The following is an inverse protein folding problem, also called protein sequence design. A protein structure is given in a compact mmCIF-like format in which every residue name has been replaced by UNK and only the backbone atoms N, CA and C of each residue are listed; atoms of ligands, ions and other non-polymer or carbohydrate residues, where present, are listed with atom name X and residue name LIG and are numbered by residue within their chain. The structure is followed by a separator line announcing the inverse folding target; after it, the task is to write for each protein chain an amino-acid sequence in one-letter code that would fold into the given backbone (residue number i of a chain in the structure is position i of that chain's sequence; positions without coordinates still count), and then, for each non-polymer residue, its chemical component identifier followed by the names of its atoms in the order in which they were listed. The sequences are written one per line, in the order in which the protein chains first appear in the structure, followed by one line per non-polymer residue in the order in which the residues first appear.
data_IF_959986424362
#
_entry.id   IF_959986424362
#
_cell.length_a   1.000
_cell.length_b   1.000
_cell.length_c   1.000
_cell.angle_alpha   90.00
_cell.angle_beta   90.00
_cell.angle_gamma   90.00
#
_symmetry.space_group_name_H-M   'P 1'
#
loop_
_entity.id
_entity.type
_entity.pdbx_description
1 polymer ?
#
# COMPACT_ATOMS: atom_id res chain seq x y z
N UNK A 1 11.42 60.20 -16.58
CA UNK A 1 10.95 61.19 -17.53
C UNK A 1 9.59 60.86 -17.64
N UNK A 2 8.64 61.87 -18.25
CA UNK A 2 6.87 61.65 -18.29
C UNK A 2 6.76 61.56 -19.73
N UNK A 3 5.28 60.59 -19.15
CA UNK A 3 4.78 59.96 -20.69
C UNK A 3 3.91 60.92 -21.03
N UNK A 4 4.03 61.33 -22.49
CA UNK A 4 3.26 62.37 -23.18
C UNK A 4 1.60 61.87 -23.11
N UNK A 5 1.48 60.92 -23.11
CA UNK A 5 -0.25 60.29 -22.78
C UNK A 5 -0.72 60.29 -21.61
N UNK A 6 -0.06 59.51 -20.98
CA UNK A 6 -0.14 59.15 -19.16
C UNK A 6 0.11 60.18 -18.08
N UNK A 7 1.05 60.67 -18.19
CA UNK A 7 1.86 61.92 -17.77
C UNK A 7 2.23 61.86 -16.30
N UNK A 8 2.39 60.21 -16.14
CA UNK A 8 3.14 59.46 -14.88
C UNK A 8 4.72 59.48 -15.32
N UNK A 9 5.83 59.95 -14.17
CA UNK A 9 7.11 59.96 -14.75
C UNK A 9 7.47 58.53 -14.27
N UNK A 10 8.36 58.15 -15.15
CA UNK A 10 8.42 56.74 -15.60
C UNK A 10 10.25 56.61 -15.49
N UNK A 11 10.74 55.71 -15.20
CA UNK A 11 11.90 55.50 -15.57
C UNK A 11 12.54 55.42 -17.10
N UNK A 12 13.67 56.27 -16.99
CA UNK A 12 14.36 56.44 -18.35
C UNK A 12 14.26 55.52 -19.31
N UNK A 13 14.61 54.19 -18.99
CA UNK A 13 14.68 53.15 -19.56
C UNK A 13 13.29 52.15 -20.29
N UNK A 14 12.05 52.59 -19.25
CA UNK A 14 10.77 52.10 -19.73
C UNK A 14 9.59 53.23 -20.21
N UNK A 15 10.77 54.32 -20.99
CA UNK A 15 9.96 55.35 -21.95
C UNK A 15 10.99 54.85 -23.51
N UNK A 16 9.43 55.14 -24.26
CA UNK A 16 9.91 54.90 -25.46
C UNK A 16 9.63 56.31 -26.39
N UNK A 17 10.28 55.88 -27.48
CA UNK A 17 9.99 57.57 -28.57
C UNK A 17 8.69 56.59 -29.48
N UNK A 18 8.13 57.32 -30.11
CA UNK A 18 7.10 57.22 -31.06
C UNK A 18 7.98 57.76 -32.40
N UNK A 19 7.50 57.14 -33.54
CA UNK A 19 8.55 57.85 -34.93
C UNK A 19 8.00 59.58 -34.55
N UNK A 20 6.78 59.86 -34.30
CA UNK A 20 6.52 61.29 -34.05
C UNK A 20 7.20 61.83 -32.70
N UNK A 21 7.96 61.71 -32.49
CA UNK A 21 9.03 62.30 -31.34
C UNK A 21 8.44 62.50 -30.07
N UNK A 22 7.13 61.71 -30.01
CA UNK A 22 6.70 61.52 -28.30
C UNK A 22 7.23 60.27 -27.87
N UNK A 23 7.23 60.64 -26.32
CA UNK A 23 8.16 59.68 -25.13
C UNK A 23 6.75 59.02 -24.60
N UNK A 24 6.35 57.78 -24.71
CA UNK A 24 5.45 57.14 -23.58
C UNK A 24 6.08 55.98 -23.17
N UNK A 25 5.19 55.14 -22.55
CA UNK A 25 5.59 54.12 -21.09
C UNK A 25 5.40 53.23 -21.81
N UNK A 26 6.57 51.86 -22.13
CA UNK A 26 6.26 50.73 -22.84
C UNK A 26 5.58 49.98 -23.01
N UNK A 27 4.57 49.99 -21.77
CA UNK A 27 3.67 49.30 -21.22
C UNK A 27 1.96 49.63 -22.71
N UNK A 28 2.11 51.00 -22.35
CA UNK A 28 1.28 51.23 -23.66
C UNK A 28 1.32 51.14 -24.84
N UNK A 29 2.69 50.47 -25.62
CA UNK A 29 2.96 50.29 -26.81
C UNK A 29 3.05 49.03 -26.66
N UNK A 30 2.70 48.06 -25.65
CA UNK A 30 2.36 46.42 -25.54
C UNK A 30 1.24 46.16 -25.51
N UNK A 31 -0.16 46.83 -25.18
CA UNK A 31 -1.19 47.17 -25.44
C UNK A 31 -1.50 47.08 -26.67
N UNK A 32 -1.34 47.82 -27.58
CA UNK A 32 -1.41 48.00 -28.81
C UNK A 32 -1.09 46.98 -29.92
N UNK A 33 -2.14 46.77 -31.04
CA UNK A 33 -1.78 45.99 -32.10
C UNK A 33 -0.95 46.67 -33.19
N UNK A 34 -0.44 45.27 -34.04
CA UNK A 34 0.92 45.46 -34.79
C UNK A 34 0.49 47.17 -35.35
N UNK A 35 -0.79 47.51 -36.27
CA UNK A 35 -1.10 48.42 -36.37
C UNK A 35 -1.95 49.58 -35.40
N UNK A 36 -1.19 50.64 -34.64
CA UNK A 36 -2.31 51.27 -34.43
C UNK A 36 -2.23 53.09 -34.68
N UNK A 37 -3.45 53.47 -34.41
CA UNK A 37 -3.53 55.21 -34.93
C UNK A 37 -2.48 55.69 -33.45
N UNK A 38 -1.24 56.46 -33.28
CA UNK A 38 -0.59 57.26 -32.31
C UNK A 38 -1.51 57.96 -31.31
N UNK A 39 -1.56 57.10 -30.28
CA UNK A 39 -2.71 57.57 -29.10
C UNK A 39 -2.13 59.05 -28.73
N UNK A 40 -1.21 59.44 -28.69
CA UNK A 40 -0.50 61.16 -28.55
C UNK A 40 -1.30 62.14 -29.61
N UNK A 41 -0.83 61.82 -30.59
CA UNK A 41 -1.56 63.11 -31.43
C UNK A 41 -2.24 62.92 -32.32
N UNK A 42 -2.94 61.21 -32.85
CA UNK A 42 -3.78 60.76 -33.30
C UNK A 42 -4.12 61.16 -35.00
N UNK A 43 -2.67 61.66 -35.38
CA UNK A 43 -2.86 62.02 -37.14
C UNK A 43 -2.22 60.46 -37.73
N UNK A 44 -1.89 60.00 -37.57
CA UNK A 44 -0.96 58.75 -38.31
C UNK A 44 -1.05 57.35 -37.50
N UNK A 45 -0.56 56.68 -38.33
CA UNK A 45 -0.81 55.18 -37.59
C UNK A 45 0.43 54.65 -37.81
N UNK A 46 1.08 54.05 -36.73
CA UNK A 46 2.41 53.18 -36.25
C UNK A 46 2.21 51.95 -36.28
N UNK A 47 3.21 51.35 -36.91
CA UNK A 47 3.54 50.13 -36.83
C UNK A 47 4.70 49.75 -35.88
N UNK A 48 4.09 48.65 -34.79
CA UNK A 48 4.38 48.24 -33.61
C UNK A 48 6.19 47.75 -33.33
N UNK A 49 6.35 47.38 -34.77
CA UNK A 49 7.15 46.73 -34.66
C UNK A 49 8.76 47.16 -35.19
N UNK A 50 8.14 48.36 -36.40
CA UNK A 50 9.03 49.27 -36.83
C UNK A 50 9.23 50.62 -35.62
N UNK A 51 8.50 50.63 -34.60
CA UNK A 51 8.81 51.54 -33.59
C UNK A 51 9.63 50.81 -32.37
N UNK A 52 9.50 49.80 -32.05
CA UNK A 52 10.31 49.02 -31.28
C UNK A 52 12.21 49.45 -31.76
N UNK A 53 12.05 48.61 -33.18
CA UNK A 53 13.60 48.32 -33.81
C UNK A 53 13.94 49.94 -34.15
N UNK A 54 13.70 51.28 -33.88
CA UNK A 54 13.74 52.16 -33.94
C UNK A 54 15.38 52.29 -32.95
N UNK A 55 16.45 52.78 -33.40
CA UNK A 55 17.95 52.57 -32.60
C UNK A 55 18.08 53.14 -31.36
N UNK A 56 17.11 53.94 -31.23
CA UNK A 56 17.16 55.08 -29.79
C UNK A 56 16.41 53.90 -28.70
N UNK A 57 15.31 52.87 -29.21
CA UNK A 57 14.16 52.30 -28.53
C UNK A 57 14.73 51.05 -28.34
N UNK A 58 15.28 50.26 -29.75
CA UNK A 58 16.28 48.91 -29.55
C UNK A 58 17.51 49.05 -28.49
N UNK A 59 18.10 49.99 -28.60
CA UNK A 59 18.99 49.91 -27.20
C UNK A 59 18.39 50.69 -26.01
N UNK A 60 17.03 50.99 -25.84
CA UNK A 60 16.70 50.92 -24.31
C UNK A 60 16.46 49.90 -23.74
N UNK A 61 15.49 49.02 -25.01
CA UNK A 61 14.90 47.62 -24.70
C UNK A 61 16.13 46.19 -24.49
N UNK A 62 16.86 46.59 -25.08
CA UNK A 62 18.46 45.76 -25.25
C UNK A 62 19.23 45.99 -23.50
N UNK A 63 19.00 47.08 -22.89
CA UNK A 63 19.15 47.72 -21.70
C UNK A 63 18.83 46.91 -20.59
N UNK A 64 17.12 46.95 -20.87
CA UNK A 64 16.55 46.73 -19.74
C UNK A 64 16.28 44.97 -19.99
N UNK A 65 16.39 44.32 -20.86
CA UNK A 65 16.89 42.66 -20.71
C UNK A 65 17.79 42.77 -20.01
N UNK A 66 18.71 43.14 -20.32
CA UNK A 66 20.35 42.87 -19.99
C UNK A 66 19.48 43.12 -18.09
N UNK A 67 19.83 44.07 -17.86
CA UNK A 67 19.15 44.49 -16.23
C UNK A 67 18.48 43.46 -15.65
N UNK A 68 16.98 43.05 -16.26
CA UNK A 68 16.72 42.10 -15.91
C UNK A 68 16.97 40.41 -15.79
N UNK A 69 17.72 40.29 -17.01
CA UNK A 69 18.87 38.76 -16.57
C UNK A 69 19.94 38.86 -15.69
N UNK A 70 20.55 40.14 -15.52
CA UNK A 70 21.38 40.06 -14.20
C UNK A 70 20.76 40.43 -13.03
N UNK A 71 19.59 40.68 -12.83
CA UNK A 71 18.91 41.03 -11.26
C UNK A 71 18.27 39.24 -11.13
N UNK A 72 18.24 38.72 -11.76
CA UNK A 72 17.79 37.34 -12.08
C UNK A 72 18.98 36.08 -11.96
N UNK A 73 20.05 36.80 -12.35
CA UNK A 73 21.26 36.06 -12.23
C UNK A 73 21.33 36.21 -10.82
N UNK A 74 21.74 37.37 -10.63
CA UNK A 74 21.90 38.06 -9.48
C UNK A 74 21.47 36.72 -7.94
N UNK A 75 20.25 36.69 -8.29
CA UNK A 75 19.15 36.57 -7.04
C UNK A 75 19.57 34.83 -6.80
N UNK A 76 19.61 34.26 -8.42
CA UNK A 76 20.06 32.87 -8.57
C UNK A 76 21.49 32.17 -7.92
N UNK A 77 22.65 33.77 -8.14
CA UNK A 77 23.67 33.30 -6.57
C UNK A 77 23.24 33.77 -5.60
N UNK A 78 22.54 34.74 -5.12
CA UNK A 78 22.49 34.14 -3.61
C UNK A 78 21.52 32.85 -3.46
N UNK A 79 20.96 32.32 -4.09
CA UNK A 79 20.06 31.48 -3.47
C UNK A 79 21.67 30.02 -3.72
N UNK A 80 21.93 30.32 -4.56
CA UNK A 80 23.28 29.55 -4.32
C UNK A 80 24.43 29.46 -3.64
N UNK A 81 24.41 30.79 -3.14
CA UNK A 81 25.38 31.04 -1.80
C UNK A 81 24.69 30.77 -0.55
N UNK A 82 23.54 30.47 -0.42
CA UNK A 82 22.69 30.12 0.76
C UNK A 82 22.46 28.39 0.63
N UNK A 83 22.72 27.82 -0.42
CA UNK A 83 22.59 26.53 -0.21
C UNK A 83 24.05 26.55 0.13
N UNK A 84 24.74 26.82 -0.73
CA UNK A 84 26.30 26.53 -0.23
C UNK A 84 26.34 26.43 1.17
N UNK A 85 26.26 27.41 2.05
CA UNK A 85 26.09 27.19 3.43
C UNK A 85 26.23 26.54 3.88
N UNK A 86 24.67 25.82 3.56
CA UNK A 86 24.39 24.47 4.58
C UNK A 86 23.30 23.79 3.58
N UNK A 87 24.21 23.39 2.73
CA UNK A 87 23.72 22.30 2.09
C UNK A 87 22.90 21.07 2.20
N UNK A 88 23.58 20.57 3.52
CA UNK A 88 23.14 19.42 4.18
C UNK A 88 21.99 19.47 4.85
N UNK A 89 22.25 20.65 5.92
CA UNK A 89 20.45 21.00 6.50
C UNK A 89 19.43 20.94 5.30
N UNK A 90 19.81 21.96 4.02
CA UNK A 90 18.75 22.08 3.50
C UNK A 90 18.17 20.69 2.68
N UNK A 91 18.78 19.83 2.34
CA UNK A 91 18.32 18.76 2.00
C UNK A 91 17.99 17.28 3.05
N UNK A 92 18.71 17.49 3.87
CA UNK A 92 18.09 16.98 4.80
C UNK A 92 16.72 17.60 5.43
N UNK A 93 16.43 18.54 5.62
CA UNK A 93 15.10 19.31 5.85
C UNK A 93 14.00 18.53 5.25
N UNK A 94 14.28 18.70 3.50
CA UNK A 94 13.47 17.95 2.59
C UNK A 94 13.46 16.64 2.50
N UNK A 95 14.29 15.96 3.06
CA UNK A 95 13.88 14.66 2.67
C UNK A 95 12.96 14.03 4.71
N UNK A 96 13.91 15.03 5.76
CA UNK A 96 12.69 14.75 6.28
C UNK A 96 10.97 15.07 6.28
N UNK A 97 10.43 15.84 5.49
CA UNK A 97 9.33 16.45 5.18
C UNK A 97 8.53 15.15 3.76
N UNK A 98 9.63 14.28 3.82
CA UNK A 98 9.34 13.20 2.17
C UNK A 98 8.98 12.06 3.45
N UNK A 99 10.08 11.57 4.39
CA UNK A 99 9.93 10.82 5.72
C UNK A 99 8.50 10.82 6.49
N UNK A 100 8.18 12.11 6.55
CA UNK A 100 7.06 12.36 7.27
C UNK A 100 5.65 12.31 7.42
N UNK A 101 5.63 12.25 5.28
CA UNK A 101 4.58 12.15 5.01
C UNK A 101 4.64 10.35 4.74
N UNK A 102 5.79 9.51 4.64
CA UNK A 102 5.61 8.09 4.40
C UNK A 102 4.76 7.94 5.59
N UNK A 103 5.34 8.30 6.97
CA UNK A 103 5.17 7.70 8.15
C UNK A 103 3.23 8.25 8.48
N UNK A 104 2.76 9.44 7.84
CA UNK A 104 1.61 9.57 7.67
C UNK A 104 0.66 8.42 7.23
N UNK A 105 1.42 8.05 5.54
CA UNK A 105 0.34 7.47 5.08
C UNK A 105 0.39 5.70 5.55
N UNK A 106 2.08 5.45 6.56
CA UNK A 106 1.54 4.55 6.93
C UNK A 106 0.53 4.00 8.26
N UNK A 107 0.44 5.59 9.24
CA UNK A 107 -0.43 5.07 9.81
C UNK A 107 -2.21 5.21 9.74
N UNK A 108 -2.44 5.94 8.51
CA UNK A 108 -3.55 6.29 7.76
C UNK A 108 -4.17 4.87 6.97
N UNK A 109 -2.91 4.36 6.04
CA UNK A 109 -3.38 2.45 5.65
C UNK A 109 -3.48 1.47 7.05
N UNK A 110 -3.04 1.51 7.88
CA UNK A 110 -3.45 0.83 9.11
C UNK A 110 -5.00 0.72 9.85
N UNK A 111 -5.15 2.11 9.47
CA UNK A 111 -6.38 2.61 10.08
C UNK A 111 -7.21 2.13 9.38
N UNK A 112 -7.37 2.05 8.01
CA UNK A 112 -8.13 2.39 7.25
C UNK A 112 -8.16 0.44 6.64
N UNK A 113 -7.19 -0.03 6.99
CA UNK A 113 -6.93 -1.38 7.14
C UNK A 113 -8.41 -2.13 8.28
N UNK A 114 -7.91 -1.86 9.45
CA UNK A 114 -8.33 -2.10 10.69
C UNK A 114 -10.00 -2.32 10.89
N UNK A 115 -9.82 -0.91 10.31
CA UNK A 115 -11.30 0.12 9.93
C UNK A 115 -12.43 -1.42 9.10
N UNK A 116 -11.65 -1.89 7.71
CA UNK A 116 -12.56 -2.49 7.17
C UNK A 116 -12.72 -4.00 7.48
N UNK A 117 -11.55 -4.36 8.66
CA UNK A 117 -11.69 -5.33 9.44
C UNK A 117 -12.70 -5.47 10.53
N UNK A 118 -12.71 -4.49 11.33
CA UNK A 118 -14.05 -4.45 12.18
C UNK A 118 -15.43 -4.16 11.47
N UNK A 119 -15.55 -3.02 10.34
CA UNK A 119 -16.75 -3.26 10.08
C UNK A 119 -17.06 -4.84 9.02
N UNK A 120 -16.04 -5.69 8.72
CA UNK A 120 -16.62 -7.07 8.17
C UNK A 120 -16.88 -7.85 9.47
N UNK A 121 -16.05 -7.77 10.33
CA UNK A 121 -16.47 -8.41 11.94
C UNK A 121 -17.72 -8.00 12.15
N UNK A 122 -18.02 -6.76 12.36
CA UNK A 122 -19.51 -6.17 12.68
C UNK A 122 -20.61 -6.82 11.63
N UNK A 123 -20.52 -7.65 10.49
CA UNK A 123 -21.38 -7.79 10.05
C UNK A 123 -21.66 -9.15 9.99
N UNK A 124 -20.52 -10.08 10.27
CA UNK A 124 -20.77 -11.35 10.50
C UNK A 124 -21.36 -11.37 11.63
N UNK A 125 -20.61 -10.82 12.64
CA UNK A 125 -21.62 -10.88 14.37
C UNK A 125 -23.15 -10.24 13.60
N UNK A 126 -23.63 -9.37 12.77
CA UNK A 126 -24.50 -9.06 12.56
C UNK A 126 -25.19 -9.97 11.85
N UNK A 127 -25.14 -10.53 10.96
CA UNK A 127 -25.76 -11.54 10.61
C UNK A 127 -26.06 -13.28 11.68
N UNK A 128 -25.05 -13.30 12.51
CA UNK A 128 -25.23 -14.50 13.04
C UNK A 128 -26.50 -13.85 14.42
N UNK A 129 -26.62 -12.70 14.55
CA UNK A 129 -27.76 -12.46 15.57
C UNK A 129 -29.47 -11.87 14.60
N UNK A 130 -28.93 -11.78 13.41
CA UNK A 130 -30.38 -11.92 12.75
C UNK A 130 -30.90 -13.19 12.82
N UNK A 131 -29.87 -14.27 12.00
CA UNK A 131 -30.16 -15.74 12.25
C UNK A 131 -30.53 -16.09 13.73
N UNK A 132 -29.88 -15.64 14.63
CA UNK A 132 -30.48 -15.89 16.10
C UNK A 132 -32.08 -15.59 16.09
N UNK A 133 -32.33 -14.70 16.01
CA UNK A 133 -33.82 -14.05 16.16
C UNK A 133 -34.57 -14.73 15.34
N UNK A 134 -34.40 -14.39 13.89
CA UNK A 134 -34.98 -15.32 13.13
C UNK A 134 -35.35 -16.51 13.97
N UNK A 135 -34.18 -17.73 14.55
CA UNK A 135 -33.91 -19.23 14.23
C UNK A 135 -35.49 -19.31 16.22
N UNK A 136 -35.30 -18.11 16.82
CA UNK A 136 -36.07 -17.95 17.66
C UNK A 136 -37.31 -17.77 17.59
N UNK A 137 -37.80 -16.60 16.85
CA UNK A 137 -38.99 -16.81 16.15
C UNK A 137 -40.07 -17.60 15.60
N UNK A 138 -38.73 -18.83 14.81
CA UNK A 138 -39.37 -19.67 14.33
C UNK A 138 -39.71 -20.89 15.03
N UNK A 139 -38.97 -20.96 16.06
CA UNK A 139 -38.50 -22.06 16.72
C UNK A 139 -39.65 -21.99 18.23
N UNK A 140 -39.61 -20.80 18.77
CA UNK A 140 -40.35 -21.00 20.15
C UNK A 140 -41.90 -21.09 20.42
N UNK A 141 -42.97 -20.69 19.12
CA UNK A 141 -44.19 -21.45 18.82
C UNK A 141 -44.01 -22.70 19.14
N UNK A 142 -43.35 -23.19 17.91
CA UNK A 142 -43.20 -24.46 17.84
C UNK A 142 -43.19 -25.36 19.21
N UNK A 143 -42.00 -25.00 19.83
CA UNK A 143 -41.76 -25.74 20.95
C UNK A 143 -42.97 -25.37 22.03
N UNK A 144 -43.46 -24.11 22.40
CA UNK A 144 -45.14 -24.02 23.09
C UNK A 144 -46.01 -24.70 22.73
N UNK A 145 -46.06 -25.11 21.47
CA UNK A 145 -47.56 -26.06 20.94
C UNK A 145 -46.95 -27.94 22.36
N UNK A 146 -46.03 -27.65 22.51
CA UNK A 146 -46.02 -28.83 23.13
C UNK A 146 -46.17 -28.95 24.97
N UNK A 147 -47.33 -29.02 25.65
CA UNK A 147 -47.77 -29.27 26.50
C UNK A 147 -47.14 -30.37 27.46
N UNK A 148 -45.79 -30.22 27.72
CA UNK A 148 -45.25 -31.58 28.10
C UNK A 148 -45.77 -31.98 29.55
N UNK A 149 -46.54 -31.11 30.44
CA UNK A 149 -47.00 -31.61 31.93
C UNK A 149 -47.98 -32.61 31.51
N UNK A 150 -48.80 -32.04 30.21
CA UNK A 150 -50.03 -33.20 29.77
C UNK A 150 -49.26 -34.67 29.56
N UNK A 151 -48.43 -34.28 28.45
CA UNK A 151 -47.68 -35.42 27.44
C UNK A 151 -47.07 -36.60 28.89
N UNK A 152 -46.24 -36.33 29.75
CA UNK A 152 -46.09 -36.97 31.26
C UNK A 152 -47.12 -37.30 32.14
N UNK A 153 -48.46 -36.21 32.35
CA UNK A 153 -49.49 -37.27 33.24
C UNK A 153 -50.05 -38.40 32.09
N UNK A 154 -50.55 -38.00 31.18
CA UNK A 154 -51.05 -38.60 30.31
C UNK A 154 -49.90 -40.71 29.80
N UNK A 155 -48.79 -40.23 30.11
CA UNK A 155 -48.02 -41.48 30.09
C UNK A 155 -47.91 -42.02 31.67
N UNK A 156 -47.94 -41.38 32.91
CA UNK A 156 -47.69 -41.92 34.16
C UNK A 156 -49.15 -42.84 34.08
N UNK A 157 -50.06 -42.42 33.92
CA UNK A 157 -51.62 -42.68 34.21
C UNK A 157 -51.81 -44.34 34.22
N UNK A 158 -51.65 -44.93 35.20
CA UNK A 158 -51.70 -46.14 35.61
C UNK A 158 -52.79 -47.15 34.98
N UNK A 159 -53.91 -46.30 34.99
CA UNK A 159 -55.23 -46.79 34.01
C UNK A 159 -55.53 -47.16 33.07
N UNK A 160 -54.51 -46.52 32.03
CA UNK A 160 -54.29 -46.86 30.43
C UNK A 160 -53.96 -48.01 30.08
N UNK A 161 -54.57 -48.60 29.08
CA UNK A 161 -53.73 -49.94 28.22
C UNK A 161 -52.78 -49.26 27.44
N UNK A 162 -51.77 -49.88 27.54
CA UNK A 162 -50.26 -49.81 27.02
C UNK A 162 -50.35 -49.56 25.41
N UNK A 163 -51.06 -50.11 25.04
CA UNK A 163 -51.38 -50.28 23.54
C UNK A 163 -51.88 -49.08 23.07
N UNK A 164 -52.75 -48.36 23.58
CA UNK A 164 -52.97 -47.07 23.74
C UNK A 164 -51.83 -45.61 24.07
N UNK A 165 -51.19 -46.05 24.89
CA UNK A 165 -49.76 -45.57 25.33
C UNK A 165 -48.67 -45.72 23.89
N UNK A 166 -48.72 -46.93 23.27
CA UNK A 166 -47.28 -47.23 22.19
C UNK A 166 -48.06 -47.08 21.06
N UNK A 167 -49.41 -46.25 20.70
CA UNK A 167 -50.04 -45.66 19.24
C UNK A 167 -49.79 -44.16 19.98
N UNK A 168 -49.77 -43.67 21.14
CA UNK A 168 -49.59 -42.14 21.28
C UNK A 168 -48.22 -41.89 21.25
N UNK A 169 -47.34 -42.99 21.82
CA UNK A 169 -45.73 -42.41 21.72
C UNK A 169 -45.45 -42.77 20.11
N UNK A 170 -45.90 -43.40 19.15
CA UNK A 170 -45.15 -43.56 18.12
C UNK A 170 -45.76 -42.28 17.32
N UNK A 171 -46.74 -41.59 17.25
CA UNK A 171 -47.59 -41.02 16.68
C UNK A 171 -46.43 -39.74 17.44
N UNK A 172 -46.30 -39.08 18.61
CA UNK A 172 -45.34 -38.50 19.26
C UNK A 172 -44.06 -38.30 18.59
N UNK A 173 -43.59 -39.63 18.69
CA UNK A 173 -42.15 -40.04 18.05
C UNK A 173 -42.26 -39.36 16.61
N UNK A 174 -42.89 -40.16 15.67
CA UNK A 174 -43.05 -40.23 13.95
C UNK A 174 -42.90 -39.02 13.21
N UNK A 175 -43.92 -37.79 14.13
CA UNK A 175 -43.92 -36.97 13.39
C UNK A 175 -43.63 -35.33 14.20
N UNK A 176 -43.36 -35.52 15.35
CA UNK A 176 -43.71 -34.01 16.45
C UNK A 176 -42.29 -33.85 17.25
N UNK A 177 -41.85 -34.84 18.03
CA UNK A 177 -41.04 -34.43 19.01
C UNK A 177 -39.47 -34.87 17.96
N UNK A 178 -39.42 -35.71 17.04
CA UNK A 178 -37.94 -35.98 16.85
C UNK A 178 -37.71 -35.10 15.71
N UNK A 179 -38.83 -34.96 14.81
CA UNK A 179 -38.26 -33.64 14.07
C UNK A 179 -38.41 -32.01 14.42
N UNK A 180 -38.46 -31.36 15.42
CA UNK A 180 -38.61 -30.46 16.24
C UNK A 180 -37.13 -30.74 16.72
N UNK A 181 -36.62 -31.64 17.68
CA UNK A 181 -35.19 -31.90 18.20
C UNK A 181 -34.52 -31.57 17.09
N UNK A 182 -34.64 -32.29 16.11
CA UNK A 182 -33.94 -32.42 14.80
C UNK A 182 -33.13 -30.73 14.07
N UNK A 183 -34.56 -30.44 14.52
CA UNK A 183 -33.90 -28.96 13.72
C UNK A 183 -33.92 -28.31 14.72
N UNK A 184 -33.32 -28.31 16.32
CA UNK A 184 -32.91 -27.90 17.08
C UNK A 184 -31.43 -27.80 16.61
N UNK A 185 -31.04 -29.15 16.87
CA UNK A 185 -30.01 -29.61 16.98
C UNK A 185 -28.98 -29.10 15.26
N UNK A 186 -29.59 -28.96 14.68
CA UNK A 186 -28.78 -27.56 13.46
C UNK A 186 -28.19 -26.53 13.71
N UNK A 187 -28.85 -26.03 14.65
CA UNK A 187 -28.51 -24.93 15.27
C UNK A 187 -27.12 -25.08 15.92
N UNK A 188 -26.46 -26.15 16.45
CA UNK A 188 -25.04 -26.84 16.70
C UNK A 188 -24.26 -26.79 15.83
N UNK A 189 -24.91 -26.95 14.40
CA UNK A 189 -24.17 -27.39 13.58
C UNK A 189 -23.61 -26.15 12.87
N UNK A 190 -23.94 -24.97 13.15
CA UNK A 190 -23.00 -23.35 13.02
C UNK A 190 -21.77 -23.45 13.36
N UNK A 191 -20.74 -23.29 12.19
CA UNK A 191 -19.74 -23.40 12.46
C UNK A 191 -18.65 -21.97 11.54
N UNK A 192 -18.29 -20.79 11.93
CA UNK A 192 -16.95 -20.50 11.74
C UNK A 192 -15.56 -20.58 10.67
N UNK A 193 -15.81 -21.03 9.76
CA UNK A 193 -14.87 -21.29 9.06
C UNK A 193 -13.95 -20.20 8.31
N UNK A 194 -12.93 -21.09 8.72
CA UNK A 194 -11.31 -19.56 8.20
C UNK A 194 -11.32 -19.95 6.83
N UNK A 195 -10.86 -18.52 6.06
CA UNK A 195 -10.16 -18.86 5.05
C UNK A 195 -8.90 -18.64 5.17
N UNK A 196 -7.76 -19.35 4.90
CA UNK A 196 -6.38 -19.81 4.92
C UNK A 196 -5.43 -18.97 3.70
N UNK A 197 -6.32 -18.57 2.95
CA UNK A 197 -5.65 -18.16 1.88
C UNK A 197 -4.95 -16.78 2.27
N UNK A 198 -3.66 -16.84 1.87
CA UNK A 198 -2.81 -15.78 1.63
C UNK A 198 -2.94 -14.58 1.15
N UNK A 199 -3.61 -13.58 1.49
CA UNK A 199 -3.98 -12.25 0.67
C UNK A 199 -2.48 -11.58 0.20
N UNK A 200 -2.65 -12.08 -1.15
CA UNK A 200 -1.26 -10.97 -1.66
C UNK A 200 -1.42 -9.48 -2.24
N UNK A 201 -1.22 -8.58 -1.20
CA UNK A 201 -1.12 -7.33 -1.18
C UNK A 201 -0.24 -6.57 -2.31
N UNK A 202 -0.29 -5.84 -3.59
CA UNK A 202 0.97 -4.74 -3.77
C UNK A 202 0.91 -3.68 -3.05
N UNK A 203 1.98 -3.81 -2.48
CA UNK A 203 2.62 -2.95 -1.27
C UNK A 203 3.03 -1.31 -2.17
N UNK A 204 3.26 -1.65 -3.19
CA UNK A 204 3.89 -0.27 -4.27
C UNK A 204 2.65 0.66 -4.38
N UNK A 205 1.31 -0.51 -5.06
CA UNK A 205 0.11 0.45 -5.31
C UNK A 205 -0.26 1.02 -4.23
N UNK A 206 -0.49 0.19 -3.14
CA UNK A 206 -1.79 0.70 -1.76
C UNK A 206 -0.44 1.74 -1.21
N UNK A 207 0.75 1.79 -0.81
CA UNK A 207 1.59 2.16 -0.29
C UNK A 207 2.04 4.00 -0.97
N UNK A 208 2.43 3.55 -2.43
CA UNK A 208 2.68 4.30 -2.94
C UNK A 208 4.62 3.80 -3.27
N UNK A 209 5.11 4.94 -4.22
CA UNK A 209 6.57 4.86 -4.24
C UNK A 209 7.95 6.12 -4.16
N UNK A 210 8.38 6.13 -3.90
CA UNK A 210 9.46 7.31 -3.83
C UNK A 210 10.11 7.28 -5.69
N UNK A 211 10.28 8.40 -6.61
CA UNK A 211 10.07 8.64 -7.85
C UNK A 211 12.12 9.18 -7.62
N UNK A 212 12.94 8.73 -7.24
CA UNK A 212 14.27 8.86 -7.37
C UNK A 212 15.02 8.68 -8.56
N UNK A 213 14.42 7.98 -9.50
CA UNK A 213 14.88 7.54 -10.82
C UNK A 213 15.42 8.96 -11.85
N UNK A 214 14.52 10.06 -12.02
CA UNK A 214 14.66 11.02 -12.78
C UNK A 214 15.82 11.68 -11.99
N UNK A 215 15.93 11.89 -10.65
CA UNK A 215 17.26 12.27 -9.93
C UNK A 215 18.66 11.98 -9.95
N UNK A 216 18.33 10.40 -10.28
CA UNK A 216 20.06 9.51 -9.82
C UNK A 216 20.34 9.50 -11.53
N UNK A 217 19.12 9.75 -12.30
CA UNK A 217 19.73 9.96 -14.00
C UNK A 217 20.31 11.12 -14.13
N UNK A 218 19.79 12.31 -13.95
CA UNK A 218 20.14 13.64 -14.42
C UNK A 218 21.82 13.99 -13.24
N UNK A 219 22.03 13.28 -12.12
CA UNK A 219 22.79 13.06 -11.47
C UNK A 219 24.05 12.25 -11.68
N UNK A 220 23.98 11.56 -12.70
CA UNK A 220 25.16 10.59 -13.31
C UNK A 220 25.25 9.33 -12.42
N UNK A 221 24.86 9.28 -11.19
CA UNK A 221 25.09 8.69 -10.12
C UNK A 221 25.17 7.38 -10.83
N UNK A 222 26.35 7.06 -11.71
CA UNK A 222 26.09 5.62 -12.25
C UNK A 222 27.13 4.66 -10.76
N UNK A 223 26.23 4.04 -10.25
CA UNK A 223 26.30 3.31 -9.09
C UNK A 223 27.85 4.00 -8.06
N UNK A 224 27.61 5.03 -7.46
CA UNK A 224 28.00 4.81 -5.85
C UNK A 224 26.75 3.55 -5.68
N UNK A 225 27.78 2.39 -5.36
CA UNK A 225 26.69 1.62 -4.82
C UNK A 225 26.57 2.80 -3.71
N UNK A 226 25.65 2.77 -3.69
CA UNK A 226 24.43 2.92 -2.45
C UNK A 226 24.52 1.40 -2.01
N UNK A 227 24.93 0.99 -0.86
CA UNK A 227 24.91 -0.20 -0.23
C UNK A 227 22.82 -0.13 0.06
N UNK A 228 22.80 0.10 -1.10
CA UNK A 228 21.55 -0.94 -0.68
C UNK A 228 21.79 -1.81 0.22
N UNK A 229 21.32 -1.50 1.19
CA UNK A 229 20.54 -2.51 2.07
C UNK A 229 19.05 -2.81 1.54
N UNK A 230 19.20 -2.98 0.52
CA UNK A 230 17.88 -4.08 0.04
C UNK A 230 18.40 -5.55 0.49
N UNK A 231 17.56 -6.18 1.25
CA UNK A 231 17.87 -7.25 1.81
C UNK A 231 18.56 -8.23 0.62
N UNK A 232 19.19 -8.90 1.20
CA UNK A 232 20.31 -9.15 0.11
C UNK A 232 19.44 -10.49 -1.31
N UNK A 233 19.83 -9.72 -2.23
CA UNK A 233 18.84 -10.44 -3.74
C UNK A 233 19.91 -11.33 -3.38
N UNK A 234 19.45 -12.99 -3.70
CA UNK A 234 20.06 -14.04 -4.32
C UNK A 234 20.79 -13.82 -5.41
N UNK A 235 21.64 -13.40 -6.12
CA UNK A 235 22.30 -13.56 -7.18
C UNK A 235 23.16 -14.06 -7.39
N UNK A 236 22.90 -15.28 -7.18
CA UNK A 236 24.24 -16.15 -7.85
C UNK A 236 23.64 -17.36 -8.04
N UNK A 237 23.93 -17.71 -9.50
CA UNK A 237 23.59 -19.03 -10.36
C UNK A 237 23.74 -20.28 -9.25
N UNK A 238 22.28 -20.80 -8.30
CA UNK A 238 21.97 -21.77 -8.19
C UNK A 238 21.15 -22.87 -8.82
N UNK A 239 21.63 -23.59 -9.42
CA UNK A 239 20.59 -24.76 -9.91
C UNK A 239 19.89 -25.11 -8.59
N UNK A 240 18.69 -24.78 -8.63
CA UNK A 240 18.26 -25.18 -7.92
C UNK A 240 17.55 -27.06 -8.35
N UNK A 241 18.14 -28.05 -7.64
CA UNK A 241 17.91 -29.19 -8.76
C UNK A 241 16.44 -29.80 -7.38
N UNK A 242 16.29 -29.68 -6.18
CA UNK A 242 15.35 -30.01 -5.55
C UNK A 242 14.72 -28.85 -4.34
N UNK A 243 12.93 -29.00 -3.96
CA UNK A 243 13.15 -27.37 -2.81
C UNK A 243 12.90 -28.49 -1.45
N UNK A 244 12.63 -29.10 -0.84
CA UNK A 244 11.97 -29.15 0.57
C UNK A 244 11.96 -28.43 1.58
N UNK A 245 10.99 -27.95 2.19
CA UNK A 245 10.77 -26.88 3.00
C UNK A 245 10.37 -25.62 2.42
N UNK A 246 9.54 -24.43 3.39
CA UNK A 246 9.28 -23.27 2.87
C UNK A 246 10.35 -22.60 2.70
N UNK A 247 9.68 -20.87 2.31
CA UNK A 247 10.85 -20.68 1.56
C UNK A 247 11.36 -19.32 1.91
N UNK A 248 11.43 -19.42 3.58
CA UNK A 248 11.49 -18.28 4.42
C UNK A 248 12.87 -18.89 5.27
N UNK A 249 13.92 -18.24 5.18
CA UNK A 249 15.38 -18.65 6.33
C UNK A 249 15.68 -16.87 6.61
N UNK A 250 15.54 -17.09 8.36
CA UNK A 250 15.91 -16.17 9.32
C UNK A 250 17.08 -16.20 9.58
N UNK A 251 18.44 -14.85 9.39
CA UNK A 251 19.47 -14.59 9.97
C UNK A 251 19.61 -14.52 11.45
N UNK A 252 20.02 -14.58 12.57
CA UNK A 252 20.32 -14.39 13.90
C UNK A 252 21.50 -12.67 13.78
N UNK A 253 21.28 -12.66 14.79
CA UNK A 253 21.96 -11.28 15.23
C UNK A 253 23.80 -11.95 15.50
N UNK A 254 24.15 -13.41 15.48
CA UNK A 254 25.14 -14.07 15.57
C UNK A 254 25.48 -14.15 14.35
N UNK A 255 24.99 -14.20 12.86
CA UNK A 255 25.43 -14.21 11.66
C UNK A 255 24.59 -15.89 11.57
N UNK A 256 24.04 -16.71 12.33
CA UNK A 256 23.85 -17.80 12.42
C UNK A 256 21.91 -18.16 11.05
N UNK A 257 22.00 -18.96 10.21
CA UNK A 257 20.66 -19.03 9.46
C UNK A 257 20.09 -20.06 10.07
N UNK A 258 18.84 -19.57 10.49
CA UNK A 258 17.34 -20.62 11.23
C UNK A 258 16.42 -20.91 9.97
N UNK A 259 16.30 -21.88 9.69
CA UNK A 259 15.00 -22.24 9.47
C UNK A 259 13.92 -23.05 10.24
N UNK A 260 12.62 -22.77 9.98
CA UNK A 260 11.56 -23.40 10.89
C UNK A 260 10.81 -24.16 9.72
N UNK A 261 10.63 -25.50 9.97
CA UNK A 261 9.35 -26.11 9.25
C UNK A 261 8.02 -26.12 9.99
N UNK A 262 7.18 -25.55 9.18
CA UNK A 262 6.06 -25.82 9.74
C UNK A 262 4.61 -26.87 9.19
N UNK A 263 5.32 -28.20 9.58
CA UNK A 263 4.91 -29.19 8.24
C UNK A 263 4.73 -30.41 9.70
N UNK A 264 3.55 -30.86 10.02
CA UNK A 264 3.58 -31.91 10.72
C UNK A 264 4.62 -33.27 10.79
N UNK A 265 5.53 -34.31 11.49
CA UNK A 265 6.29 -35.15 11.39
C UNK A 265 5.54 -36.03 10.26
N UNK A 266 6.52 -36.09 9.31
CA UNK A 266 6.30 -36.63 8.07
C UNK A 266 7.64 -36.68 7.49
N UNK A 267 7.51 -38.58 6.66
CA UNK A 267 8.93 -39.12 6.36
C UNK A 267 10.00 -38.45 5.69
N UNK A 268 11.01 -39.16 6.05
CA UNK A 268 12.07 -38.77 5.16
C UNK A 268 12.83 -38.70 4.04
N UNK A 269 13.08 -37.88 2.88
CA UNK A 269 12.77 -38.14 2.09
C UNK A 269 14.54 -37.80 1.51
N UNK A 270 16.01 -38.84 0.95
CA UNK A 270 16.90 -38.31 0.56
C UNK A 270 17.03 -38.36 -0.99
N UNK A 271 17.37 -37.39 -1.47
CA UNK A 271 17.89 -37.11 -3.13
C UNK A 271 19.72 -37.69 -3.26
N UNK A 272 20.18 -38.29 -3.33
CA UNK A 272 21.39 -39.10 -3.55
C UNK A 272 21.34 -37.77 -4.87
N UNK A 273 22.49 -36.66 -5.05
CA UNK A 273 22.83 -35.33 -6.03
C UNK A 273 23.51 -36.43 -7.47
N UNK A 274 24.09 -37.09 -6.88
CA UNK A 274 24.91 -37.93 -7.87
C UNK A 274 23.99 -38.86 -9.16
N UNK A 275 22.63 -39.38 -8.30
CA UNK A 275 21.93 -39.86 -8.99
C UNK A 275 20.62 -39.95 -9.78
N UNK A 276 19.86 -38.77 -8.80
CA UNK A 276 18.56 -38.68 -8.85
C UNK A 276 17.84 -39.15 -8.54
N UNK A 277 18.11 -39.96 -7.93
CA UNK A 277 17.28 -41.63 -6.87
C UNK A 277 16.47 -40.69 -5.62
N UNK A 278 15.32 -40.69 -5.77
CA UNK A 278 14.30 -40.37 -4.22
C UNK A 278 14.61 -41.85 -3.40
N UNK A 279 15.26 -41.71 -2.20
CA UNK A 279 14.79 -42.56 -1.36
C UNK A 279 14.45 -42.50 -0.06
N UNK A 280 12.91 -42.60 0.30
CA UNK A 280 11.72 -42.25 1.19
C UNK A 280 12.30 -43.48 2.89
N UNK A 281 13.03 -42.59 3.48
CA UNK A 281 12.85 -43.32 5.04
C UNK A 281 12.10 -43.43 5.93
N UNK A 282 10.67 -44.66 6.13
CA UNK A 282 9.64 -44.76 6.84
C UNK A 282 10.58 -44.73 8.61
N UNK A 283 9.89 -44.13 9.11
CA UNK A 283 9.91 -44.10 10.50
C UNK A 283 10.58 -42.76 12.07
N UNK A 284 10.78 -41.98 11.39
CA UNK A 284 11.28 -41.00 12.37
C UNK A 284 10.08 -39.85 12.96
N UNK A 285 9.71 -40.99 14.13
CA UNK A 285 8.98 -39.81 14.64
C UNK A 285 8.75 -38.54 15.56
N UNK A 286 10.69 -38.14 15.67
CA UNK A 286 10.97 -37.02 16.20
C UNK A 286 10.93 -35.46 15.47
N UNK A 287 10.37 -34.24 15.94
CA UNK A 287 10.40 -33.61 15.06
C UNK A 287 11.74 -32.44 14.70
N UNK A 288 11.87 -32.85 13.92
CA UNK A 288 12.97 -32.00 13.11
C UNK A 288 13.43 -30.91 13.44
N UNK A 289 14.31 -29.99 14.03
CA UNK A 289 14.66 -28.84 14.45
C UNK A 289 15.62 -27.90 13.20
N UNK A 290 16.63 -28.46 12.84
CA UNK A 290 17.17 -28.41 12.53
C UNK A 290 18.36 -29.08 10.97
N UNK A 291 18.39 -28.86 10.09
CA UNK A 291 19.22 -29.59 8.86
C UNK A 291 19.86 -29.01 8.06
N UNK A 292 21.22 -29.47 8.33
CA UNK A 292 22.10 -29.11 7.75
C UNK A 292 23.05 -30.03 6.01
N UNK A 293 23.27 -29.03 5.13
CA UNK A 293 24.74 -30.18 4.64
C UNK A 293 26.32 -29.73 4.80
N UNK A 294 26.77 -31.13 5.26
CA UNK A 294 28.35 -30.79 5.83
C UNK A 294 29.15 -30.90 4.38
N UNK A 295 30.22 -30.44 4.27
CA UNK A 295 31.17 -30.28 3.04
C UNK A 295 31.97 -31.41 2.63
N UNK A 296 31.04 -32.59 3.08
CA UNK A 296 31.35 -34.59 2.79
C UNK A 296 29.66 -34.66 2.04
N UNK A 297 28.87 -33.76 1.92
CA UNK A 297 27.68 -34.42 1.34
C UNK A 297 26.52 -35.17 2.33
N UNK A 298 27.09 -35.13 3.69
CA UNK A 298 26.56 -35.90 4.85
C UNK A 298 25.34 -34.46 5.12
N UNK A 299 24.48 -35.39 5.50
CA UNK A 299 23.39 -34.37 6.11
C UNK A 299 23.31 -34.40 7.57
N UNK A 300 23.79 -33.26 8.27
CA UNK A 300 23.54 -33.43 10.33
C UNK A 300 22.05 -32.89 10.00
N UNK A 301 21.32 -33.24 11.19
CA UNK A 301 19.93 -33.12 11.45
C UNK A 301 20.47 -33.12 13.24
N UNK A 302 19.64 -31.87 13.70
CA UNK A 302 19.13 -32.01 14.93
C UNK A 302 17.54 -32.12 15.14
N UNK A 303 17.31 -32.88 16.28
CA UNK A 303 16.18 -33.05 16.83
C UNK A 303 16.10 -32.88 17.90
N UNK A 304 14.51 -33.04 18.72
CA UNK A 304 14.39 -32.40 20.16
C UNK A 304 14.91 -33.81 20.98
N UNK A 305 14.76 -35.06 20.23
CA UNK A 305 15.00 -35.83 21.31
C UNK A 305 16.81 -36.20 21.36
N UNK A 306 17.16 -35.83 20.32
CA UNK A 306 18.90 -36.38 20.14
C UNK A 306 19.65 -34.89 19.28
N UNK A 307 20.88 -34.25 20.24
CA UNK A 307 21.43 -33.09 20.05
C UNK A 307 22.25 -33.29 18.43
N UNK A 308 22.83 -34.11 17.91
CA UNK A 308 23.31 -34.32 16.59
C UNK A 308 22.97 -35.83 16.07
N UNK A 309 22.54 -36.02 14.95
CA UNK A 309 22.87 -37.17 14.31
C UNK A 309 23.51 -37.39 12.90
N UNK A 310 24.47 -38.42 12.67
CA UNK A 310 25.09 -38.22 11.22
C UNK A 310 24.64 -39.18 10.25
N UNK A 311 23.87 -38.64 9.28
CA UNK A 311 23.23 -39.55 8.18
C UNK A 311 23.84 -39.31 6.99
#
# INVERSE_FOLDING_TARGET
MICDYCKFEEQELNALNLPCGYLVCCRHLEDQDQFFRCFVCRDHMIEKQACLDMAKNRKKLDQREFLQDKDFIFESCDKIDSLKKDLNRFVRDHLSKVIHQLDIQRELLKNNFNKLVDDYHNSLVKEIKDFETYFVCTMEPKVQEFNTAQIRIYLDNQQQNFKSKNEFISNLKKNKIDKLISKIKKFENIKFIPSLKEAKFDMAELFGIVNSKELAEELKLCSIQLENKNPPPFSARFNLKCQFGLNTFLELSTGELVSSCLWDPSNFLTVKTACSQIAEFPGHRSKFIFMFLADDDVIVTISEDYPVNLI
#
